data_IF_986448839068
#
_entry.id   IF_986448839068
#
_cell.length_a   1.000
_cell.length_b   1.000
_cell.length_c   1.000
_cell.angle_alpha   90.00
_cell.angle_beta   90.00
_cell.angle_gamma   90.00
#
_symmetry.space_group_name_H-M   'P 1'
#
loop_
_entity.id
_entity.type
_entity.pdbx_description
1 polymer ?
#
# COMPACT_ATOMS: atom_id res chain seq x y z
N UNK A 1 22.07 33.92 17.37
CA UNK A 1 20.70 34.50 17.44
C UNK A 1 19.24 33.71 16.85
N UNK A 2 18.28 33.54 18.01
CA UNK A 2 16.86 33.36 17.23
C UNK A 2 15.85 34.25 17.29
N UNK A 3 15.51 34.32 16.20
CA UNK A 3 14.81 35.61 15.70
C UNK A 3 13.32 35.08 16.40
N UNK A 4 13.45 36.37 17.02
CA UNK A 4 11.36 36.23 17.49
C UNK A 4 10.60 36.51 16.58
N UNK A 5 9.87 35.53 15.98
CA UNK A 5 8.92 35.72 15.08
C UNK A 5 7.63 35.84 15.38
N UNK A 6 7.17 36.94 15.84
CA UNK A 6 5.51 37.20 16.27
C UNK A 6 4.69 36.75 15.51
N UNK A 7 3.70 36.20 15.90
CA UNK A 7 2.44 35.29 14.71
C UNK A 7 1.63 35.88 15.03
N UNK A 8 1.20 37.27 14.29
CA UNK A 8 -0.58 37.80 14.33
C UNK A 8 -1.39 37.09 14.24
N UNK A 9 -2.26 36.17 15.03
CA UNK A 9 -3.54 35.70 14.52
C UNK A 9 -4.38 36.52 13.33
N UNK A 10 -5.21 36.09 13.06
CA UNK A 10 -6.32 37.04 12.42
C UNK A 10 -8.02 37.31 12.96
N UNK A 11 -7.99 38.04 12.70
CA UNK A 11 -9.37 39.01 14.42
C UNK A 11 -10.25 38.39 14.85
N UNK A 12 -10.53 37.25 13.47
CA UNK A 12 -11.76 36.48 13.67
C UNK A 12 -11.97 34.87 14.04
N UNK A 13 -10.67 34.86 15.45
CA UNK A 13 -10.03 33.60 15.96
C UNK A 13 -10.18 33.48 17.17
N UNK A 14 -10.72 32.63 17.36
CA UNK A 14 -10.93 32.82 19.17
C UNK A 14 -10.02 32.64 19.96
N UNK A 15 -9.73 32.74 21.03
CA UNK A 15 -8.42 32.58 22.23
C UNK A 15 -8.29 30.60 21.98
N UNK A 16 -9.24 29.89 22.08
CA UNK A 16 -9.15 28.78 21.73
C UNK A 16 -8.43 28.18 20.47
N UNK A 17 -8.78 29.13 19.57
CA UNK A 17 -7.89 28.78 18.07
C UNK A 17 -6.57 28.69 18.06
N UNK A 18 -6.12 30.07 18.94
CA UNK A 18 -4.97 30.83 18.88
C UNK A 18 -3.98 29.64 19.77
N UNK A 19 -4.56 29.64 20.71
CA UNK A 19 -4.17 28.06 21.68
C UNK A 19 -3.98 26.99 21.04
N UNK A 20 -4.68 26.47 20.28
CA UNK A 20 -4.51 25.59 19.29
C UNK A 20 -2.84 25.45 18.33
N UNK A 21 -3.04 26.62 18.09
CA UNK A 21 -1.83 27.17 17.06
C UNK A 21 -0.50 27.14 17.72
N UNK A 22 -0.52 28.04 18.75
CA UNK A 22 0.50 28.30 19.59
C UNK A 22 1.41 26.87 20.69
N UNK A 23 -0.08 26.06 20.33
CA UNK A 23 0.11 24.77 21.41
C UNK A 23 -0.87 23.91 21.01
N UNK A 24 -0.09 23.11 19.74
CA UNK A 24 -0.86 22.38 19.39
C UNK A 24 -1.35 21.20 20.32
N UNK A 25 -2.58 20.69 20.55
CA UNK A 25 -2.68 19.13 21.32
C UNK A 25 -1.57 18.24 20.55
N UNK A 26 -0.92 17.49 21.65
CA UNK A 26 -0.20 16.55 21.19
C UNK A 26 -0.74 15.13 20.56
N UNK A 27 -0.71 14.94 19.11
CA UNK A 27 -1.08 14.39 18.12
C UNK A 27 -1.24 13.05 18.99
N UNK A 28 -2.62 12.19 19.40
CA UNK A 28 -2.80 10.93 19.56
C UNK A 28 -2.08 9.66 19.36
N UNK A 29 -1.08 9.34 20.27
CA UNK A 29 -0.03 8.36 20.27
C UNK A 29 -1.29 7.17 18.88
N UNK A 30 -0.36 6.63 17.87
CA UNK A 30 -1.43 6.07 17.45
C UNK A 30 -2.22 6.52 16.69
N UNK A 31 -2.62 7.66 15.79
CA UNK A 31 -3.89 7.95 15.08
C UNK A 31 -4.29 7.00 13.99
N UNK A 32 -5.34 7.04 13.83
CA UNK A 32 -6.25 6.22 12.79
C UNK A 32 -4.94 6.32 11.01
N UNK A 33 -4.84 5.28 10.94
CA UNK A 33 -3.92 5.32 9.72
C UNK A 33 -4.36 5.54 8.76
N UNK A 34 -3.44 6.11 7.44
CA UNK A 34 -4.07 6.76 6.35
C UNK A 34 -4.63 6.41 5.66
N UNK A 35 -5.99 6.44 4.49
CA UNK A 35 -6.30 5.25 3.88
C UNK A 35 -5.61 5.39 2.78
N UNK A 36 -5.41 4.40 1.97
CA UNK A 36 -4.41 4.02 0.67
C UNK A 36 -5.85 3.61 -0.61
N UNK A 37 -6.08 4.44 -1.57
CA UNK A 37 -6.61 3.72 -2.68
C UNK A 37 -6.28 2.43 -3.72
N UNK A 38 -5.35 1.92 -3.46
CA UNK A 38 -4.68 0.83 -3.91
C UNK A 38 -4.49 0.01 -3.04
N UNK A 39 -4.57 -0.09 -1.73
CA UNK A 39 -3.88 -1.15 -1.08
C UNK A 39 -5.03 -0.88 1.01
N UNK A 40 -5.41 -2.24 1.15
CA UNK A 40 -6.05 -2.22 2.32
C UNK A 40 -5.05 -2.16 3.77
N UNK A 41 -3.97 -2.02 3.26
CA UNK A 41 -2.65 -1.95 4.47
C UNK A 41 -2.99 -3.35 5.18
N UNK A 42 -2.95 -4.45 4.63
CA UNK A 42 -3.07 -5.79 5.05
C UNK A 42 -1.20 -5.97 5.14
N UNK A 43 -1.09 -6.25 6.62
CA UNK A 43 0.54 -6.92 6.73
C UNK A 43 1.71 -6.08 6.86
N UNK A 44 1.45 -4.67 6.44
CA UNK A 44 2.84 -4.24 6.09
C UNK A 44 2.68 -2.58 6.92
N UNK A 45 2.31 -2.50 7.91
CA UNK A 45 2.33 -1.60 9.05
C UNK A 45 2.17 -2.40 10.78
N UNK A 46 2.85 -1.83 11.64
CA UNK A 46 3.60 -2.40 12.61
C UNK A 46 3.38 -0.91 13.96
N UNK A 47 2.67 -1.48 14.89
CA UNK A 47 3.16 -0.99 16.09
C UNK A 47 4.78 -0.14 16.27
N UNK A 48 5.24 1.18 16.68
CA UNK A 48 6.75 1.50 17.00
C UNK A 48 6.48 2.70 17.55
N UNK A 49 7.22 2.22 18.94
CA UNK A 49 7.85 3.92 19.37
C UNK A 49 8.84 4.93 19.28
N UNK A 50 9.51 4.55 17.93
CA UNK A 50 10.62 5.16 17.36
C UNK A 50 10.00 6.31 16.40
N UNK A 51 11.16 7.62 16.35
CA UNK A 51 9.97 8.83 15.69
C UNK A 51 10.85 8.01 13.69
N UNK A 52 9.71 8.61 13.36
CA UNK A 52 9.42 8.21 11.76
C UNK A 52 11.19 8.98 10.91
N UNK A 53 11.90 7.90 10.41
CA UNK A 53 12.98 8.45 9.97
C UNK A 53 12.66 9.75 8.96
N UNK A 54 11.57 9.50 8.50
CA UNK A 54 11.25 10.96 7.04
C UNK A 54 11.08 12.27 7.92
N UNK A 55 9.85 12.17 8.64
CA UNK A 55 9.19 13.01 9.12
C UNK A 55 9.68 13.61 10.26
N UNK A 56 10.04 12.54 10.89
CA UNK A 56 10.80 12.83 12.59
C UNK A 56 9.47 12.47 13.95
N UNK A 57 8.32 12.49 13.64
CA UNK A 57 7.20 12.53 14.10
C UNK A 57 6.94 11.11 14.76
N UNK A 58 6.67 11.44 15.83
CA UNK A 58 6.21 9.71 16.48
C UNK A 58 5.33 9.47 16.96
N UNK A 59 4.56 9.27 15.58
CA UNK A 59 2.97 8.70 15.60
C UNK A 59 2.71 7.47 15.78
N UNK A 60 3.24 6.30 16.53
CA UNK A 60 2.73 5.44 16.44
C UNK A 60 2.48 3.98 15.72
N UNK A 61 3.43 4.13 14.70
CA UNK A 61 3.08 3.45 13.20
C UNK A 61 4.34 3.36 12.52
N UNK A 62 5.08 2.06 11.88
CA UNK A 62 5.87 2.01 11.21
C UNK A 62 5.15 1.34 10.02
N UNK A 63 5.50 1.57 9.16
CA UNK A 63 5.76 0.71 7.47
C UNK A 63 6.95 -0.22 7.68
N UNK A 64 6.31 -1.93 7.17
CA UNK A 64 7.32 -3.43 7.33
C UNK A 64 7.24 -3.83 6.23
N UNK A 65 6.89 -2.79 4.90
CA UNK A 65 6.83 -3.32 3.59
C UNK A 65 8.53 -3.28 3.03
N UNK A 66 8.27 -3.47 1.52
CA UNK A 66 9.38 -3.32 0.55
C UNK A 66 9.56 -1.54 0.32
N UNK A 67 10.55 -1.08 0.30
CA UNK A 67 11.49 0.33 -0.03
C UNK A 67 12.16 0.25 -1.08
N UNK A 68 11.93 1.04 -2.25
CA UNK A 68 13.16 0.56 -2.89
C UNK A 68 13.26 2.24 -3.64
N UNK A 69 14.89 2.41 -3.68
CA UNK A 69 15.66 4.13 -4.49
C UNK A 69 16.70 3.98 -3.40
N UNK A 70 18.01 4.39 -4.37
CA UNK A 70 18.73 4.80 -3.79
C UNK A 70 19.68 5.39 -2.48
N UNK A 71 18.51 6.21 -2.43
CA UNK A 71 18.74 7.31 -1.04
C UNK A 71 17.63 6.69 0.14
N UNK A 72 16.76 6.20 -0.08
CA UNK A 72 15.84 5.67 0.68
C UNK A 72 16.16 4.83 1.77
N UNK A 73 15.77 5.12 3.40
CA UNK A 73 16.19 4.34 4.18
C UNK A 73 15.12 2.73 3.76
N UNK A 74 15.78 1.51 4.42
CA UNK A 74 15.54 0.46 4.10
C UNK A 74 14.40 0.21 5.49
N UNK A 75 14.15 0.84 6.34
CA UNK A 75 13.16 0.85 7.67
C UNK A 75 12.64 2.59 8.16
N UNK A 76 12.04 2.40 8.59
CA UNK A 76 11.32 3.56 9.59
C UNK A 76 10.74 4.68 9.16
N UNK A 77 10.08 4.32 8.69
CA UNK A 77 9.33 5.20 7.62
C UNK A 77 8.04 5.19 8.29
N UNK A 78 7.08 5.70 8.08
CA UNK A 78 5.66 6.23 8.52
C UNK A 78 4.79 5.76 7.66
N UNK A 79 3.89 5.24 7.89
CA UNK A 79 2.90 4.81 6.65
C UNK A 79 2.07 6.40 6.10
N UNK A 80 2.40 7.22 7.03
CA UNK A 80 1.62 8.95 6.23
C UNK A 80 2.64 9.35 5.70
N UNK A 81 4.44 9.34 5.82
CA UNK A 81 4.92 9.98 5.00
C UNK A 81 4.54 9.40 3.27
N UNK A 82 4.34 7.90 3.70
CA UNK A 82 4.20 6.90 1.99
C UNK A 82 2.79 8.04 1.71
N UNK A 83 1.33 8.27 2.57
CA UNK A 83 0.40 8.48 1.75
C UNK A 83 0.45 9.82 1.33
N UNK A 84 1.40 10.89 1.58
CA UNK A 84 1.67 12.07 1.59
C UNK A 84 2.62 12.50 0.89
N UNK A 85 3.35 11.10 0.05
CA UNK A 85 4.22 11.66 -0.66
C UNK A 85 5.80 11.96 -0.21
N UNK A 86 5.81 12.49 0.87
CA UNK A 86 6.49 12.80 1.53
C UNK A 86 7.94 12.40 1.34
N UNK A 87 8.22 10.88 1.52
CA UNK A 87 9.13 10.27 1.21
C UNK A 87 9.52 9.79 -0.19
N UNK A 88 8.54 9.94 -0.76
CA UNK A 88 9.06 9.92 -2.29
C UNK A 88 9.72 11.09 -2.67
N UNK A 89 8.99 12.21 -2.35
CA UNK A 89 9.77 13.51 -2.36
C UNK A 89 11.17 13.48 -2.11
N UNK A 90 11.21 13.36 -0.64
CA UNK A 90 12.67 13.53 0.20
C UNK A 90 13.64 12.42 -0.49
N UNK A 91 13.48 11.84 -1.21
CA UNK A 91 14.28 10.24 -1.36
C UNK A 91 14.24 10.04 -2.02
N UNK A 92 13.27 10.33 -3.14
CA UNK A 92 13.33 9.45 -4.78
C UNK A 92 12.53 8.20 -4.27
N UNK A 93 12.26 7.59 -2.91
CA UNK A 93 11.48 6.56 -2.23
C UNK A 93 10.50 5.78 -3.41
N UNK A 94 10.38 4.87 -3.77
CA UNK A 94 9.58 3.72 -4.29
C UNK A 94 8.94 3.18 -3.69
N UNK A 95 7.44 2.31 -3.41
CA UNK A 95 7.03 1.62 -2.44
C UNK A 95 6.39 0.19 -3.39
N UNK A 96 6.49 0.30 -4.82
CA UNK A 96 5.95 -0.87 -5.79
C UNK A 96 7.04 -0.15 -6.64
N UNK A 97 7.02 -1.63 -7.66
CA UNK A 97 8.03 -1.61 -9.22
C UNK A 97 7.26 -1.73 -10.39
N UNK A 98 6.23 -2.75 -10.36
CA UNK A 98 5.72 -3.02 -11.48
C UNK A 98 4.05 -2.82 -11.53
N UNK A 99 3.88 -2.02 -12.30
CA UNK A 99 2.27 -1.96 -12.71
C UNK A 99 1.75 -2.66 -13.63
N UNK A 100 0.77 -3.55 -14.00
CA UNK A 100 0.40 -4.91 -15.40
C UNK A 100 -0.54 -3.55 -16.36
N UNK A 101 0.12 -3.36 -17.40
CA UNK A 101 -0.74 -2.39 -18.32
C UNK A 101 -0.69 -1.01 -18.49
N UNK A 102 -0.88 -0.34 -19.33
CA UNK A 102 -1.12 1.01 -18.96
C UNK A 102 -2.08 1.77 -18.40
N UNK A 103 -1.90 2.88 -17.36
CA UNK A 103 -2.74 3.69 -16.67
C UNK A 103 -2.14 5.01 -16.62
N UNK A 104 -3.00 6.25 -16.17
CA UNK A 104 -2.70 7.15 -16.22
C UNK A 104 -1.78 7.80 -14.96
N UNK A 105 -0.62 8.44 -15.54
CA UNK A 105 0.52 9.07 -14.79
C UNK A 105 0.25 9.43 -13.39
N UNK A 106 -0.95 10.11 -13.13
CA UNK A 106 -1.42 10.34 -11.63
C UNK A 106 -1.36 8.72 -10.70
N UNK A 107 -2.19 8.23 -11.32
CA UNK A 107 -2.48 6.62 -10.98
C UNK A 107 -1.32 6.22 -11.07
N UNK A 108 -0.37 5.76 -11.90
CA UNK A 108 0.82 5.42 -11.87
C UNK A 108 2.25 5.72 -10.66
N UNK A 109 1.91 7.17 -10.61
CA UNK A 109 2.45 8.37 -9.46
C UNK A 109 1.92 7.51 -7.96
N UNK A 110 0.57 7.77 -7.71
CA UNK A 110 0.05 7.01 -6.67
C UNK A 110 0.15 5.44 -5.88
N UNK A 111 -0.08 4.88 -7.07
CA UNK A 111 0.41 3.23 -6.73
C UNK A 111 2.08 3.02 -6.54
N UNK A 112 3.16 4.10 -7.41
CA UNK A 112 4.35 3.65 -7.01
C UNK A 112 4.96 4.41 -5.42
N UNK A 113 4.52 5.56 -5.48
CA UNK A 113 5.16 6.55 -4.71
C UNK A 113 4.22 6.34 -3.69
N UNK A 114 2.79 6.27 -2.98
CA UNK A 114 1.79 6.73 -2.42
C UNK A 114 1.39 5.74 -1.72
N UNK A 115 1.49 4.49 -2.63
CA UNK A 115 0.91 3.05 -1.91
C UNK A 115 1.73 1.99 -1.26
N UNK A 116 1.37 1.59 -0.32
CA UNK A 116 2.24 1.00 0.60
C UNK A 116 2.34 -0.72 -0.60
N UNK A 117 3.77 -0.99 -0.09
CA UNK A 117 4.17 -2.26 -1.29
C UNK A 117 3.86 -3.56 -0.66
N UNK A 118 3.40 -4.19 -1.37
CA UNK A 118 2.68 -5.79 -1.52
C UNK A 118 4.40 -6.80 -0.75
N UNK A 119 4.05 -7.66 0.35
CA UNK A 119 4.85 -8.14 0.62
C UNK A 119 5.12 -9.42 -0.37
N UNK A 120 5.81 -9.29 -0.88
CA UNK A 120 6.52 -10.74 -1.88
C UNK A 120 7.49 -10.89 -1.89
N UNK A 121 8.18 -12.34 -2.33
CA UNK A 121 9.02 -12.98 -2.19
C UNK A 121 9.58 -12.29 -3.70
N UNK A 122 9.07 -12.14 -4.87
CA UNK A 122 9.39 -11.99 -5.69
C UNK A 122 9.02 -10.49 -5.78
N UNK A 123 9.51 -9.66 -7.39
CA UNK A 123 8.86 -8.49 -7.55
C UNK A 123 7.01 -8.78 -7.79
N UNK A 124 6.23 -8.13 -6.98
CA UNK A 124 4.96 -8.49 -7.09
C UNK A 124 4.59 -6.96 -8.73
N UNK A 125 3.32 -7.40 -8.82
CA UNK A 125 2.66 -6.65 -9.96
C UNK A 125 1.76 -6.38 -9.55
N UNK A 126 1.36 -4.92 -9.74
CA UNK A 126 0.23 -4.20 -9.72
C UNK A 126 -1.12 -4.36 -10.20
N UNK A 127 -2.15 -4.88 -10.27
CA UNK A 127 -3.04 -5.04 -11.19
C UNK A 127 -3.83 -4.34 -11.56
N UNK A 128 -4.12 -4.08 -12.54
CA UNK A 128 -5.10 -2.89 -13.28
C UNK A 128 -6.02 -3.18 -14.17
N UNK A 129 -7.34 -2.91 -13.92
CA UNK A 129 -8.71 -3.04 -14.78
C UNK A 129 -9.46 -1.92 -15.04
N UNK A 130 -10.30 -1.78 -16.18
CA UNK A 130 -10.81 -0.19 -16.52
C UNK A 130 -10.16 1.13 -16.31
N UNK A 131 -8.83 0.69 -16.87
CA UNK A 131 -7.56 2.23 -17.42
C UNK A 131 -7.37 2.43 -15.59
N UNK A 132 -7.64 1.63 -14.44
CA UNK A 132 -7.20 2.05 -13.11
C UNK A 132 -6.61 0.88 -12.50
N UNK A 133 -5.47 1.08 -11.99
CA UNK A 133 -4.95 0.45 -10.93
C UNK A 133 -5.93 -0.03 -9.68
N UNK A 134 -5.62 -1.45 -9.40
CA UNK A 134 -6.81 -2.44 -8.65
C UNK A 134 -6.66 -1.99 -7.21
N UNK A 135 -7.01 -2.28 -6.15
CA UNK A 135 -7.00 -2.21 -5.26
C UNK A 135 -6.54 -3.87 -4.45
N UNK A 136 -5.40 -3.90 -3.92
CA UNK A 136 -5.11 -5.04 -3.34
C UNK A 136 -5.33 -5.69 -1.93
N UNK A 137 -5.88 -6.55 -1.82
CA UNK A 137 -6.84 -6.89 -0.91
C UNK A 137 -6.42 -7.64 0.34
N UNK A 138 -5.35 -8.02 -0.16
CA UNK A 138 -4.25 -8.99 0.68
C UNK A 138 -3.50 -10.17 -0.12
N UNK A 139 -2.81 -11.58 0.74
CA UNK A 139 -2.73 -12.83 -0.04
C UNK A 139 -3.83 -13.77 0.30
N UNK A 140 -4.26 -14.25 -0.52
CA UNK A 140 -4.93 -15.45 -0.31
C UNK A 140 -4.86 -17.02 -0.53
N UNK A 141 -5.47 -17.40 0.08
CA UNK A 141 -5.50 -19.56 -0.23
C UNK A 141 -6.75 -20.34 -0.89
N UNK A 142 -6.71 -20.87 -1.14
CA UNK A 142 -7.78 -21.63 -2.00
C UNK A 142 -9.17 -21.91 -1.70
N UNK A 143 -9.31 -21.82 -0.03
CA UNK A 143 -10.17 -21.98 0.81
C UNK A 143 -11.12 -20.20 0.25
N UNK A 144 -9.86 -19.05 1.08
CA UNK A 144 -10.65 -17.94 0.86
C UNK A 144 -10.49 -17.25 -0.85
N UNK A 145 -10.09 -18.06 -1.58
CA UNK A 145 -10.24 -17.28 -2.84
C UNK A 145 -11.61 -18.30 -4.06
N UNK A 146 -12.21 -19.12 -3.46
CA UNK A 146 -13.40 -19.72 -3.77
C UNK A 146 -14.00 -19.06 -3.79
N UNK A 147 -13.83 -18.01 -2.75
CA UNK A 147 -15.29 -16.59 -2.61
C UNK A 147 -15.30 -15.75 -3.72
N UNK A 148 -14.45 -15.79 -4.19
CA UNK A 148 -14.31 -14.73 -5.86
C UNK A 148 -13.89 -15.28 -6.64
N UNK A 149 -15.29 -15.89 -7.34
CA UNK A 149 -15.30 -16.59 -8.95
C UNK A 149 -14.82 -16.06 -10.10
N UNK A 150 -14.78 -14.23 -9.97
CA UNK A 150 -13.55 -13.69 -10.91
C UNK A 150 -12.30 -13.73 -10.98
N UNK A 151 -11.99 -13.85 -9.73
CA UNK A 151 -10.57 -13.98 -9.47
C UNK A 151 -9.63 -15.41 -9.89
N UNK A 152 -10.59 -16.59 -9.70
CA UNK A 152 -10.36 -17.81 -9.57
C UNK A 152 -10.74 -18.02 -11.41
N UNK A 153 -11.25 -17.40 -12.09
CA UNK A 153 -11.41 -17.40 -13.42
C UNK A 153 -10.04 -16.84 -14.00
N UNK A 154 -9.33 -15.32 -13.70
CA UNK A 154 -8.68 -14.88 -13.92
C UNK A 154 -7.38 -15.69 -13.49
N UNK A 155 -7.15 -16.21 -12.72
CA UNK A 155 -6.14 -17.16 -12.56
C UNK A 155 -6.12 -18.57 -13.41
N UNK A 156 -7.21 -19.46 -13.58
CA UNK A 156 -7.48 -20.48 -14.63
C UNK A 156 -7.17 -20.13 -15.79
N UNK A 157 -7.18 -18.33 -16.26
CA UNK A 157 -7.13 -18.39 -17.59
C UNK A 157 -5.73 -18.29 -18.22
N UNK A 158 -4.99 -17.41 -17.09
CA UNK A 158 -3.46 -17.15 -16.63
C UNK A 158 -3.05 -18.77 -17.15
N UNK A 159 -3.00 -19.41 -16.53
CA UNK A 159 -2.17 -20.71 -16.26
C UNK A 159 -2.75 -21.64 -17.70
N UNK A 160 -3.66 -21.49 -18.31
CA UNK A 160 -4.51 -22.00 -19.45
C UNK A 160 -3.33 -21.40 -20.29
N UNK A 161 -3.21 -20.24 -20.59
CA UNK A 161 -2.05 -19.10 -21.13
C UNK A 161 -0.60 -19.98 -21.14
N UNK A 162 -0.39 -20.62 -20.11
CA UNK A 162 0.78 -21.06 -20.11
C UNK A 162 1.34 -22.40 -20.18
N UNK A 163 -0.50 -23.11 -20.87
CA UNK A 163 -0.16 -23.95 -21.92
C UNK A 163 -0.90 -25.23 -20.88
N UNK A 164 -0.79 -25.05 -19.26
CA UNK A 164 -1.33 -26.17 -18.58
C UNK A 164 -2.72 -26.85 -18.95
N UNK A 165 -2.53 -28.51 -18.61
CA UNK A 165 -3.84 -28.76 -18.76
C UNK A 165 -5.00 -28.61 -17.79
N UNK A 166 -6.00 -28.94 -18.14
CA UNK A 166 -6.75 -27.89 -16.71
C UNK A 166 -7.23 -28.74 -15.53
N UNK A 167 -6.91 -30.18 -15.39
CA UNK A 167 -6.75 -30.72 -14.27
C UNK A 167 -5.13 -30.20 -13.26
N UNK A 168 -4.24 -30.16 -13.90
CA UNK A 168 -2.57 -29.43 -13.33
C UNK A 168 -3.48 -27.89 -12.99
N UNK A 169 -4.37 -27.29 -13.26
CA UNK A 169 -4.64 -26.27 -13.15
C UNK A 169 -5.72 -25.88 -11.61
N UNK A 170 -6.47 -27.05 -11.27
CA UNK A 170 -7.14 -26.90 -10.65
C UNK A 170 -6.45 -27.87 -9.55
N UNK A 171 -5.52 -28.40 -9.39
CA UNK A 171 -4.69 -28.88 -8.76
C UNK A 171 -3.99 -27.84 -8.28
N UNK A 172 -3.22 -27.24 -8.76
CA UNK A 172 -2.37 -26.00 -8.32
C UNK A 172 -3.29 -24.91 -7.42
N UNK A 173 -4.60 -24.59 -8.16
CA UNK A 173 -5.18 -23.50 -7.29
C UNK A 173 -5.77 -24.08 -5.89
N UNK A 174 -5.97 -25.86 -6.08
CA UNK A 174 -6.18 -26.00 -4.32
C UNK A 174 -4.96 -26.38 -3.83
N UNK A 175 -4.17 -26.18 -3.94
CA UNK A 175 -2.55 -25.57 -3.38
C UNK A 175 -2.43 -24.43 -2.65
N UNK A 176 -2.91 -23.22 -3.35
CA UNK A 176 -2.65 -21.87 -2.78
C UNK A 176 -2.68 -21.67 -1.25
N UNK A 177 -1.71 -21.36 -0.83
CA UNK A 177 -1.74 -21.24 1.25
C UNK A 177 -1.55 -19.70 1.23
N UNK A 178 -2.42 -18.67 2.00
CA UNK A 178 -2.56 -17.30 2.11
C UNK A 178 -0.87 -17.35 3.06
N UNK A 179 -0.70 -18.01 3.71
CA UNK A 179 0.92 -17.42 4.81
C UNK A 179 1.89 -18.75 3.87
N UNK A 180 1.67 -19.73 3.13
CA UNK A 180 2.33 -20.61 2.14
C UNK A 180 2.91 -20.20 0.49
N UNK A 181 3.50 -20.83 0.19
CA UNK A 181 3.54 -21.01 -1.12
C UNK A 181 3.09 -22.38 -1.29
N UNK A 182 2.35 -22.59 -3.06
CA UNK A 182 2.00 -21.19 -3.92
C UNK A 182 1.12 -20.08 -2.76
N UNK A 183 1.22 -19.17 -3.24
CA UNK A 183 0.17 -17.99 -2.81
C UNK A 183 -0.58 -17.14 -3.50
N UNK A 184 -1.58 -16.76 -3.50
CA UNK A 184 -2.51 -16.13 -5.07
C UNK A 184 -2.68 -14.52 -3.73
N UNK A 185 -2.45 -13.24 -5.16
CA UNK A 185 -2.39 -11.66 -4.59
C UNK A 185 -4.05 -11.53 -4.86
N UNK A 186 -4.83 -11.54 -3.94
CA UNK A 186 -6.19 -11.06 -4.48
C UNK A 186 -6.04 -9.40 -4.78
N UNK A 187 -6.86 -8.93 -6.03
CA UNK A 187 -7.28 -7.45 -6.43
C UNK A 187 -8.76 -7.16 -6.38
N UNK A 188 -8.99 -5.88 -6.36
CA UNK A 188 -10.09 -5.61 -6.36
C UNK A 188 -10.18 -4.17 -7.62
N UNK A 189 -11.43 -4.35 -8.59
CA UNK A 189 -11.19 -3.23 -9.94
C UNK A 189 -11.87 -2.18 -8.94
N UNK A 190 -11.64 -0.82 -8.92
CA UNK A 190 -12.15 -0.29 -8.29
C UNK A 190 -13.45 1.08 -8.32
N UNK A 191 -13.40 0.07 -9.89
CA UNK A 191 -14.32 0.95 -11.04
C UNK A 191 -15.36 0.11 -11.03
N UNK A 192 -15.71 -1.17 -11.18
CA UNK A 192 -16.68 -2.24 -11.46
C UNK A 192 -16.58 -3.31 -10.17
N UNK A 193 -15.58 -3.39 -9.20
CA UNK A 193 -15.86 -4.32 -7.93
C UNK A 193 -15.24 -5.33 -8.64
N UNK A 194 -15.02 -6.13 -10.37
CA UNK A 194 -14.85 -7.47 -10.54
C UNK A 194 -13.27 -7.77 -9.66
N UNK A 195 -13.01 -9.11 -9.00
CA UNK A 195 -12.00 -9.60 -8.38
C UNK A 195 -10.70 -9.94 -9.01
N UNK A 196 -9.90 -9.54 -8.76
CA UNK A 196 -8.51 -9.95 -10.19
C UNK A 196 -7.61 -10.64 -9.09
N UNK A 197 -6.72 -11.81 -9.63
CA UNK A 197 -5.70 -12.54 -8.79
C UNK A 197 -4.56 -12.83 -9.88
N UNK A 198 -3.55 -12.59 -9.49
CA UNK A 198 -2.39 -13.77 -9.71
C UNK A 198 -1.96 -14.43 -9.13
N UNK A 199 -1.43 -15.81 -9.03
CA UNK A 199 -0.45 -16.09 -8.23
C UNK A 199 0.95 -16.54 -8.49
N UNK A 200 1.84 -16.89 -7.27
CA UNK A 200 3.03 -17.02 -7.42
C UNK A 200 3.49 -18.04 -6.65
N UNK A 201 4.61 -18.92 -7.17
CA UNK A 201 5.46 -19.98 -6.67
C UNK A 201 6.60 -19.97 -7.27
N UNK A 202 7.29 -20.28 -6.10
CA UNK A 202 9.18 -20.99 -6.23
C UNK A 202 9.43 -21.10 -7.17
#
# INVERSE_FOLDING_TARGET
MRAHAIVVPPTDWTGRAIERVVRPLPEPRRPVLPRFAYHSRAGVVAPTDAPCVCCGQERGWVYTGPVYGAGAPDAGICPYCIAFGKAAERYGATFNDLIDGDVPEEVAREILERTPGIPAWQSPRWLTHCGDGAEFLGTIGAEGLAHFPDAVETLRREWAGRGRPPAQVEEYLGALDAAGMPTAYLFRCRVCGTHLAYSDFT
#
